data_IF_494111885383
#
_entry.id   IF_494111885383
#
_cell.length_a   1.000
_cell.length_b   1.000
_cell.length_c   1.000
_cell.angle_alpha   90.00
_cell.angle_beta   90.00
_cell.angle_gamma   90.00
#
_symmetry.space_group_name_H-M   'P 1'
#
loop_
_entity.id
_entity.type
_entity.pdbx_description
1 polymer ?
#
# COMPACT_ATOMS: atom_id res chain seq x y z
N UNK A 1 -6.53 41.47 29.55
CA UNK A 1 -6.75 40.42 29.01
C UNK A 1 -6.82 38.78 29.85
N UNK A 2 -7.59 38.63 30.44
CA UNK A 2 -7.60 37.32 31.11
C UNK A 2 -6.99 36.33 30.05
N UNK A 3 -6.01 35.73 30.33
CA UNK A 3 -5.45 34.63 29.70
C UNK A 3 -6.27 33.46 29.91
N UNK A 4 -6.88 32.63 29.03
CA UNK A 4 -7.36 31.53 29.50
C UNK A 4 -5.98 30.36 28.84
N UNK A 5 -6.08 29.65 29.95
CA UNK A 5 -4.81 29.10 30.30
C UNK A 5 -5.77 27.40 30.31
N UNK A 6 -4.94 26.19 29.64
CA UNK A 6 -5.65 24.62 29.70
C UNK A 6 -5.66 24.59 31.30
N UNK A 7 -6.65 24.22 31.94
CA UNK A 7 -6.91 23.47 33.55
C UNK A 7 -5.69 22.43 33.39
N UNK A 8 -4.72 22.49 34.37
CA UNK A 8 -3.97 21.29 34.76
C UNK A 8 -4.28 19.88 34.73
N UNK A 9 -5.70 20.22 35.71
CA UNK A 9 -6.69 18.90 35.37
C UNK A 9 -7.39 18.14 33.99
N UNK A 10 -6.93 19.16 33.17
CA UNK A 10 -7.71 18.66 32.06
C UNK A 10 -6.90 18.31 30.65
N UNK A 11 -5.38 18.55 31.12
CA UNK A 11 -4.18 17.94 30.82
C UNK A 11 -4.04 16.72 30.30
N UNK A 12 -4.52 15.92 31.13
CA UNK A 12 -4.06 14.23 31.25
C UNK A 12 -5.03 13.82 30.09
N UNK A 13 -6.43 14.67 29.53
CA UNK A 13 -7.07 14.52 28.41
C UNK A 13 -7.20 14.85 26.83
N UNK A 14 -5.95 15.40 26.64
CA UNK A 14 -4.96 15.14 25.51
C UNK A 14 -4.25 14.40 25.21
N UNK A 15 -3.76 14.10 23.65
CA UNK A 15 -3.68 13.37 22.96
C UNK A 15 -2.43 14.38 22.15
N UNK A 16 -1.08 14.35 21.88
CA UNK A 16 -0.11 14.68 20.93
C UNK A 16 0.05 13.80 20.27
N UNK A 17 0.56 13.85 18.72
CA UNK A 17 1.16 12.92 18.06
C UNK A 17 2.54 13.44 17.56
N UNK A 18 3.19 12.54 16.79
CA UNK A 18 4.76 12.57 16.80
C UNK A 18 4.43 14.54 15.84
N UNK A 19 3.22 14.49 14.90
CA UNK A 19 3.43 16.14 14.16
C UNK A 19 3.17 17.17 15.06
N UNK A 20 2.32 16.83 16.16
CA UNK A 20 1.77 17.85 17.01
C UNK A 20 0.67 18.19 16.96
N UNK A 21 -0.03 17.64 16.26
CA UNK A 21 -1.60 17.39 16.13
C UNK A 21 -1.95 16.89 17.25
N UNK A 22 -3.36 17.60 17.75
CA UNK A 22 -3.86 17.28 19.26
C UNK A 22 -5.03 16.39 18.92
N UNK A 23 -5.50 15.64 19.79
CA UNK A 23 -6.76 14.78 20.07
C UNK A 23 -6.85 14.98 21.64
N UNK A 24 -8.47 15.65 21.97
CA UNK A 24 -9.55 15.77 22.97
C UNK A 24 -10.74 15.13 22.67
N UNK A 25 -9.95 14.45 24.41
CA UNK A 25 -11.36 13.66 25.39
C UNK A 25 -13.09 14.55 24.83
N UNK A 26 -14.00 13.89 24.49
CA UNK A 26 -15.18 14.50 24.51
C UNK A 26 -15.08 15.65 25.96
N UNK A 27 -14.91 14.90 27.05
CA UNK A 27 -15.11 15.25 28.50
C UNK A 27 -14.33 16.53 28.51
N UNK A 28 -12.83 16.66 27.96
CA UNK A 28 -12.42 17.00 27.33
C UNK A 28 -12.52 18.81 26.99
N UNK A 29 -13.13 18.56 26.01
CA UNK A 29 -13.72 19.49 25.00
C UNK A 29 -15.00 20.04 25.62
N UNK A 30 -15.98 19.66 26.55
CA UNK A 30 -17.25 19.82 27.06
C UNK A 30 -16.38 21.13 28.18
N UNK A 31 -15.91 20.54 29.15
CA UNK A 31 -15.34 21.49 29.99
C UNK A 31 -14.36 22.77 30.11
N UNK A 32 -13.51 22.54 28.49
CA UNK A 32 -13.06 23.45 28.45
C UNK A 32 -14.02 25.05 27.84
N UNK A 33 -15.17 24.50 26.56
CA UNK A 33 -16.03 25.33 26.43
C UNK A 33 -17.51 25.17 27.66
N UNK A 34 -17.22 24.87 28.74
CA UNK A 34 -18.23 25.04 29.95
C UNK A 34 -19.36 24.40 29.35
N UNK A 35 -19.58 23.27 28.47
CA UNK A 35 -20.70 22.52 28.52
C UNK A 35 -21.21 21.21 28.96
N UNK A 36 -22.33 20.67 28.50
CA UNK A 36 -22.83 19.28 29.44
C UNK A 36 -22.21 18.23 28.06
N UNK A 37 -21.38 17.51 28.79
CA UNK A 37 -20.52 16.27 27.78
C UNK A 37 -21.40 15.73 27.06
N UNK A 38 -22.83 15.08 28.62
CA UNK A 38 -23.91 14.42 27.62
C UNK A 38 -24.43 14.73 26.43
N UNK A 39 -24.12 16.55 26.08
CA UNK A 39 -24.42 17.30 25.27
C UNK A 39 -24.17 17.42 23.82
N UNK A 40 -22.44 16.89 23.58
CA UNK A 40 -21.82 16.52 22.69
C UNK A 40 -22.16 14.84 22.83
N UNK A 41 -22.31 14.37 23.61
CA UNK A 41 -22.14 12.86 23.16
C UNK A 41 -23.49 12.45 22.18
N UNK A 42 -24.66 13.40 22.67
CA UNK A 42 -25.97 13.07 21.53
C UNK A 42 -25.62 13.76 20.53
N UNK A 43 -24.78 14.73 20.24
CA UNK A 43 -24.73 15.73 18.76
C UNK A 43 -23.89 14.39 17.76
N UNK A 44 -22.82 13.96 18.69
CA UNK A 44 -22.10 12.86 17.70
C UNK A 44 -23.01 11.83 17.46
N UNK A 45 -23.58 10.82 18.38
CA UNK A 45 -24.41 10.14 18.41
C UNK A 45 -25.84 10.32 16.76
N UNK A 46 -25.82 11.40 16.97
CA UNK A 46 -27.19 11.89 15.99
C UNK A 46 -27.05 11.93 14.57
N UNK A 47 -25.19 11.84 14.02
CA UNK A 47 -25.07 11.65 13.10
C UNK A 47 -25.65 10.99 11.96
N UNK A 48 -26.17 9.87 12.53
CA UNK A 48 -26.59 8.87 11.28
C UNK A 48 -27.98 8.74 11.07
N UNK A 49 -29.04 9.41 12.00
CA UNK A 49 -30.24 9.22 12.21
C UNK A 49 -30.85 10.89 11.36
N UNK A 50 -30.77 12.19 12.54
CA UNK A 50 -30.80 13.04 12.32
C UNK A 50 -29.42 14.08 12.87
N UNK A 51 -28.89 14.50 12.43
CA UNK A 51 -27.81 15.26 12.60
C UNK A 51 -27.91 16.61 13.14
N UNK A 52 -27.71 17.15 14.05
CA UNK A 52 -27.98 18.56 14.38
C UNK A 52 -27.23 19.36 13.65
N UNK A 53 -27.10 20.92 13.35
CA UNK A 53 -26.74 21.68 12.60
C UNK A 53 -25.26 21.39 13.40
N UNK A 54 -24.51 21.42 14.52
CA UNK A 54 -22.77 21.27 14.70
C UNK A 54 -22.51 19.88 14.19
N UNK A 55 -23.48 18.82 14.06
CA UNK A 55 -22.81 17.40 13.26
C UNK A 55 -22.94 17.75 12.50
N UNK A 56 -23.90 18.36 11.24
CA UNK A 56 -23.65 18.51 9.51
C UNK A 56 -22.72 19.21 9.57
N UNK A 57 -22.05 20.65 10.27
CA UNK A 57 -21.08 21.47 10.29
C UNK A 57 -19.64 20.53 9.72
N UNK A 58 -19.83 19.34 10.97
CA UNK A 58 -18.48 19.12 10.94
C UNK A 58 -18.49 17.55 9.85
N UNK A 59 -19.54 17.31 9.85
CA UNK A 59 -19.84 16.05 8.22
C UNK A 59 -19.10 16.84 7.32
N UNK A 60 -19.80 18.56 6.81
CA UNK A 60 -19.76 18.80 5.77
C UNK A 60 -18.03 19.27 5.63
N UNK A 61 -17.34 19.58 6.81
CA UNK A 61 -15.76 19.75 6.97
C UNK A 61 -14.86 18.05 6.71
N UNK A 62 -15.78 17.05 6.47
CA UNK A 62 -15.37 16.00 6.18
C UNK A 62 -14.95 15.47 7.43
N UNK A 63 -15.42 15.35 8.82
CA UNK A 63 -15.16 14.62 9.80
C UNK A 63 -16.05 13.61 10.05
N UNK A 64 -15.43 12.44 10.79
CA UNK A 64 -16.06 11.42 10.99
C UNK A 64 -16.39 11.19 12.13
N UNK A 65 -17.62 12.34 12.47
CA UNK A 65 -17.79 12.21 13.82
C UNK A 65 -18.06 11.46 14.92
N UNK A 66 -18.81 9.95 14.81
CA UNK A 66 -19.02 9.03 15.38
C UNK A 66 -18.25 8.24 16.10
N UNK A 67 -16.39 8.41 15.37
CA UNK A 67 -15.16 7.77 15.63
C UNK A 67 -15.03 8.47 16.77
N UNK A 68 -15.19 9.63 16.94
CA UNK A 68 -14.64 10.69 18.27
C UNK A 68 -14.70 10.34 19.82
N UNK A 69 -15.98 8.86 20.07
CA UNK A 69 -15.74 8.61 21.19
C UNK A 69 -14.55 7.50 21.72
N UNK A 70 -13.96 7.16 20.32
CA UNK A 70 -12.49 6.16 20.35
C UNK A 70 -11.34 6.79 20.21
N UNK A 71 -11.44 7.92 19.07
CA UNK A 71 -10.25 8.28 18.40
C UNK A 71 -9.62 10.05 19.42
N UNK A 72 -10.96 10.05 19.96
CA UNK A 72 -10.82 11.60 20.02
C UNK A 72 -10.96 12.28 19.28
N UNK A 73 -11.72 13.76 19.80
CA UNK A 73 -11.71 15.02 18.84
C UNK A 73 -10.73 15.78 18.32
N UNK A 74 -10.06 15.58 17.05
CA UNK A 74 -9.16 16.86 16.54
C UNK A 74 -8.94 17.74 16.94
N UNK A 75 -7.98 17.84 17.03
CA UNK A 75 -7.85 20.11 17.18
C UNK A 75 -8.20 20.51 16.50
N UNK A 76 -8.56 20.73 15.04
CA UNK A 76 -9.50 20.99 14.20
C UNK A 76 -10.91 21.39 14.18
N UNK A 77 -11.36 19.99 14.55
CA UNK A 77 -12.66 19.42 14.90
C UNK A 77 -13.42 20.44 15.56
N UNK A 78 -12.32 20.53 17.20
CA UNK A 78 -12.57 20.80 18.42
C UNK A 78 -12.67 22.32 18.26
N UNK A 79 -12.36 23.16 17.14
CA UNK A 79 -12.09 24.64 16.93
C UNK A 79 -13.71 24.79 16.02
N UNK A 80 -14.24 23.73 15.40
CA UNK A 80 -15.31 24.04 14.53
C UNK A 80 -16.41 23.96 15.83
N UNK A 81 -16.05 23.22 16.95
CA UNK A 81 -17.21 22.88 18.01
C UNK A 81 -16.87 24.37 18.73
N UNK A 82 -15.91 24.71 19.42
CA UNK A 82 -15.59 26.11 20.13
C UNK A 82 -15.89 27.23 19.12
N UNK A 83 -16.05 27.68 17.87
CA UNK A 83 -16.85 28.06 17.35
C UNK A 83 -18.28 28.60 17.56
N UNK A 84 -18.99 26.70 17.41
CA UNK A 84 -20.19 27.03 17.34
C UNK A 84 -20.96 27.07 18.73
N UNK A 85 -20.26 26.45 19.84
CA UNK A 85 -20.49 27.17 21.29
C UNK A 85 -19.95 28.94 21.33
N UNK A 86 -19.39 29.66 21.13
CA UNK A 86 -19.20 31.14 20.99
C UNK A 86 -20.67 31.42 19.65
N UNK A 87 -21.01 31.16 18.66
CA UNK A 87 -21.99 31.96 17.90
C UNK A 87 -22.70 31.67 18.07
N UNK A 88 -23.06 30.17 17.44
CA UNK A 88 -23.99 29.43 16.54
C UNK A 88 -25.00 28.26 17.27
N UNK A 89 -24.68 28.36 18.37
CA UNK A 89 -25.84 27.66 19.76
C UNK A 89 -27.00 28.01 20.26
N UNK A 90 -27.10 29.23 19.87
CA UNK A 90 -28.27 30.39 20.42
C UNK A 90 -27.99 30.34 22.02
N UNK A 91 -29.29 30.02 22.71
CA UNK A 91 -29.66 30.13 24.17
C UNK A 91 -28.18 28.90 24.61
N UNK A 92 -27.40 28.12 23.91
CA UNK A 92 -26.37 27.31 24.52
C UNK A 92 -24.96 27.89 24.04
N UNK A 93 -25.24 29.19 23.81
CA UNK A 93 -23.47 30.01 23.68
C UNK A 93 -23.31 29.85 24.98
N UNK A 94 -21.59 29.43 25.12
CA UNK A 94 -21.02 29.83 26.49
C UNK A 94 -19.90 31.13 26.08
N UNK A 95 -20.07 31.81 27.57
CA UNK A 95 -19.32 32.82 27.28
C UNK A 95 -17.61 32.42 27.50
N UNK A 96 -17.60 31.34 28.31
CA UNK A 96 -16.42 30.22 27.82
C UNK A 96 -16.01 29.82 26.78
N UNK A 97 -16.68 29.80 25.92
CA UNK A 97 -16.47 28.90 24.63
C UNK A 97 -16.01 30.25 23.66
N UNK A 98 -16.69 31.33 23.80
CA UNK A 98 -16.17 32.66 23.12
C UNK A 98 -14.84 32.68 23.62
N UNK A 99 -14.05 32.89 24.82
CA UNK A 99 -13.14 33.30 25.36
C UNK A 99 -11.89 32.00 25.24
N UNK A 100 -12.24 30.99 24.60
CA UNK A 100 -11.67 29.63 24.08
C UNK A 100 -10.96 30.00 22.48
N UNK A 101 -12.52 29.93 21.78
CA UNK A 101 -12.04 30.73 20.45
C UNK A 101 -11.66 32.09 20.12
N UNK A 102 -11.76 33.16 20.99
CA UNK A 102 -10.41 33.99 20.85
C UNK A 102 -9.18 33.51 20.79
N UNK A 103 -9.14 32.85 21.67
CA UNK A 103 -7.64 32.68 22.59
C UNK A 103 -6.70 32.35 21.42
N UNK A 104 -7.58 31.49 20.45
CA UNK A 104 -6.60 30.83 19.49
C UNK A 104 -7.02 31.15 18.46
N UNK A 105 -8.23 31.78 18.05
CA UNK A 105 -8.67 32.63 16.44
C UNK A 105 -7.43 33.59 15.63
N UNK A 106 -6.48 33.66 16.83
CA UNK A 106 -5.25 34.68 16.13
C UNK A 106 -3.99 33.81 15.42
N UNK A 107 -3.98 32.72 15.86
CA UNK A 107 -2.38 31.99 15.84
C UNK A 107 -2.70 30.43 15.31
N UNK A 108 -4.43 29.91 15.44
CA UNK A 108 -4.48 28.73 15.00
C UNK A 108 -4.93 27.84 16.50
N UNK A 109 -5.57 26.95 16.29
CA UNK A 109 -6.14 25.82 17.31
C UNK A 109 -4.71 25.53 17.91
N UNK A 110 -4.18 24.42 17.03
CA UNK A 110 -3.16 23.70 17.07
C UNK A 110 -1.68 24.24 17.53
N UNK A 111 -1.38 25.43 16.94
CA UNK A 111 -0.26 26.50 18.30
C UNK A 111 -0.85 26.58 19.49
N UNK A 112 -2.15 27.18 19.25
CA UNK A 112 -2.17 27.57 20.79
C UNK A 112 -2.60 25.90 21.77
N UNK A 113 -2.47 25.07 21.20
CA UNK A 113 -2.94 23.40 22.01
C UNK A 113 -0.93 23.58 22.31
N UNK A 114 -0.51 23.61 21.31
CA UNK A 114 0.85 23.08 21.46
C UNK A 114 1.30 24.20 22.61
N UNK A 115 1.56 25.38 22.58
CA UNK A 115 2.13 26.58 23.58
C UNK A 115 1.50 26.13 24.79
N UNK A 116 -0.03 25.26 24.90
CA UNK A 116 -0.48 25.54 26.42
C UNK A 116 -0.10 23.85 27.26
N UNK A 117 0.16 22.71 26.06
CA UNK A 117 0.94 21.29 26.90
C UNK A 117 2.61 21.89 26.37
N UNK A 118 3.20 22.73 26.20
CA UNK A 118 4.15 22.91 26.30
C UNK A 118 5.31 22.42 25.36
N UNK A 119 4.66 21.92 23.97
CA UNK A 119 4.71 21.13 23.26
C UNK A 119 5.98 21.56 21.91
N UNK A 120 7.19 20.67 21.74
CA UNK A 120 8.33 21.62 21.09
C UNK A 120 8.36 20.57 20.17
N UNK A 121 8.60 20.88 18.90
CA UNK A 121 8.68 20.40 17.34
C UNK A 121 10.02 19.39 18.04
N UNK A 122 10.03 18.29 17.64
CA UNK A 122 11.13 17.37 17.93
C UNK A 122 12.16 18.09 16.59
N UNK A 123 13.31 18.62 17.46
CA UNK A 123 14.23 19.00 16.03
C UNK A 123 14.96 18.21 15.63
N UNK A 124 14.52 18.04 14.22
CA UNK A 124 15.20 17.81 12.77
C UNK A 124 16.41 18.41 12.92
N UNK A 125 17.49 17.12 13.68
CA UNK A 125 18.82 17.22 13.55
C UNK A 125 18.90 17.99 11.59
N UNK A 126 19.03 19.47 11.57
CA UNK A 126 19.46 19.89 10.12
C UNK A 126 21.38 19.04 10.40
N UNK A 127 21.55 18.55 9.64
CA UNK A 127 22.92 17.78 8.88
C UNK A 127 23.60 19.41 9.00
N UNK A 128 24.65 19.86 9.20
CA UNK A 128 25.58 21.18 8.31
C UNK A 128 25.93 20.25 7.30
N UNK A 129 25.91 21.12 5.67
CA UNK A 129 26.64 20.83 4.85
C UNK A 129 27.82 20.01 4.82
N UNK A 130 28.75 20.24 5.85
CA UNK A 130 29.58 19.21 5.65
C UNK A 130 29.44 17.87 6.74
N UNK A 131 28.54 17.75 7.68
CA UNK A 131 27.93 16.74 8.13
C UNK A 131 27.35 15.91 7.20
N UNK A 132 26.22 16.12 6.50
CA UNK A 132 25.99 15.49 5.25
C UNK A 132 26.79 15.25 4.45
N UNK A 133 28.16 15.82 3.50
CA UNK A 133 28.82 15.34 3.14
C UNK A 133 29.69 14.12 3.47
N UNK A 134 30.00 14.41 4.72
CA UNK A 134 30.65 13.03 5.29
C UNK A 134 29.75 12.15 5.80
N UNK A 135 28.38 12.04 5.98
CA UNK A 135 27.54 11.24 6.09
C UNK A 135 27.50 9.78 4.87
N UNK A 136 27.37 11.10 3.83
CA UNK A 136 27.41 10.46 2.70
C UNK A 136 28.65 9.48 2.22
N UNK A 137 29.78 9.95 2.63
CA UNK A 137 31.17 9.44 1.91
C UNK A 137 31.08 8.53 3.16
N UNK A 138 31.00 8.42 4.03
CA UNK A 138 30.85 7.07 5.23
C UNK A 138 30.06 6.06 4.66
N UNK A 139 28.57 6.24 4.24
CA UNK A 139 27.63 5.47 3.20
C UNK A 139 28.63 4.56 2.31
N UNK A 140 29.02 5.89 1.14
CA UNK A 140 29.95 4.86 0.22
C UNK A 140 30.62 4.09 0.52
N UNK A 141 31.58 4.09 1.65
CA UNK A 141 32.59 3.22 1.97
C UNK A 141 32.02 2.06 2.85
N UNK A 142 30.76 2.10 3.40
CA UNK A 142 29.82 0.77 3.65
C UNK A 142 29.53 0.16 2.19
N UNK A 143 29.14 0.83 1.19
CA UNK A 143 28.66 -0.03 0.01
C UNK A 143 29.87 -0.62 -0.68
N UNK A 144 30.76 -0.24 -0.94
CA UNK A 144 32.24 -0.50 -1.18
C UNK A 144 32.42 -1.93 -0.32
N UNK A 145 32.60 -1.75 0.64
CA UNK A 145 32.77 -2.69 1.59
C UNK A 145 31.86 -3.84 1.36
N UNK A 146 30.40 -3.68 1.29
CA UNK A 146 29.28 -4.69 0.87
C UNK A 146 29.30 -5.16 -0.24
N UNK A 147 29.85 -4.62 -1.44
CA UNK A 147 29.96 -5.23 -2.86
C UNK A 147 31.02 -5.88 -2.50
N UNK A 148 32.44 -5.66 -2.46
CA UNK A 148 33.35 -6.62 -2.34
C UNK A 148 33.22 -7.96 -1.66
N UNK A 149 31.84 -8.23 -0.24
CA UNK A 149 31.34 -9.34 -0.06
C UNK A 149 30.98 -9.77 -1.03
N UNK A 150 29.79 -9.37 -1.62
CA UNK A 150 29.14 -9.80 -2.11
C UNK A 150 29.81 -10.16 -3.69
N UNK A 151 30.64 -9.64 -4.22
CA UNK A 151 31.55 -10.20 -5.46
C UNK A 151 31.88 -11.70 -5.18
N UNK A 152 32.65 -11.73 -3.61
CA UNK A 152 33.46 -13.18 -3.26
C UNK A 152 32.68 -13.94 -2.85
N UNK A 153 31.06 -13.76 -2.70
CA UNK A 153 30.11 -14.86 -2.41
C UNK A 153 29.49 -15.03 -3.81
N UNK A 154 29.79 -14.44 -4.88
CA UNK A 154 29.14 -14.75 -6.47
C UNK A 154 30.47 -15.40 -7.05
N UNK A 155 31.58 -15.55 -6.85
CA UNK A 155 32.76 -16.32 -7.19
C UNK A 155 32.53 -17.84 -6.57
N UNK A 156 32.19 -17.73 -4.89
CA UNK A 156 32.35 -18.71 -4.50
C UNK A 156 31.10 -19.66 -5.35
N UNK A 157 29.62 -19.08 -5.37
CA UNK A 157 28.34 -19.70 -6.41
C UNK A 157 29.17 -20.11 -7.60
N UNK A 158 29.37 -19.70 -8.53
CA UNK A 158 30.16 -19.65 -9.52
C UNK A 158 30.92 -21.05 -9.83
N UNK A 159 32.36 -21.10 -8.30
CA UNK A 159 32.88 -22.53 -8.59
C UNK A 159 32.32 -23.70 -8.27
N UNK A 160 31.13 -23.41 -7.31
CA UNK A 160 30.57 -24.64 -7.07
C UNK A 160 29.93 -25.33 -8.07
N UNK A 161 29.08 -24.13 -9.13
CA UNK A 161 27.86 -24.47 -10.43
C UNK A 161 29.12 -25.03 -11.48
N UNK A 162 30.11 -24.52 -11.10
CA UNK A 162 30.99 -25.32 -12.50
C UNK A 162 31.82 -26.88 -12.22
N UNK A 163 31.72 -26.96 -10.90
CA UNK A 163 31.90 -28.19 -10.15
C UNK A 163 31.01 -29.00 -10.44
N UNK A 164 29.82 -28.43 -9.91
CA UNK A 164 28.59 -29.58 -10.22
C UNK A 164 28.26 -29.68 -11.44
N UNK A 165 28.17 -28.76 -12.59
CA UNK A 165 28.36 -29.34 -13.71
C UNK A 165 29.20 -30.20 -14.57
N UNK A 166 30.35 -30.06 -14.25
CA UNK A 166 31.73 -31.40 -14.27
C UNK A 166 31.62 -32.59 -13.60
N UNK A 167 30.87 -32.49 -12.24
CA UNK A 167 30.33 -33.88 -11.95
C UNK A 167 29.40 -34.24 -12.24
N UNK A 168 28.23 -33.75 -12.81
CA UNK A 168 27.53 -34.27 -13.52
C UNK A 168 27.62 -34.65 -15.20
N UNK A 169 28.28 -34.07 -15.89
CA UNK A 169 29.00 -34.43 -16.97
C UNK A 169 30.02 -36.04 -16.89
N UNK A 170 30.79 -36.01 -15.69
CA UNK A 170 31.14 -37.27 -15.94
C UNK A 170 30.35 -38.60 -15.04
N UNK A 171 29.31 -37.80 -14.57
CA UNK A 171 28.20 -39.58 -14.38
C UNK A 171 28.58 -40.51 -15.45
N UNK A 172 28.02 -41.94 -15.63
CA UNK A 172 27.98 -42.84 -16.28
C UNK A 172 26.44 -42.61 -17.00
N UNK A 173 26.41 -42.26 -18.39
CA UNK A 173 24.68 -42.69 -18.98
C UNK A 173 24.35 -44.06 -18.98
N UNK A 174 23.00 -44.02 -18.79
CA UNK A 174 22.40 -45.15 -18.77
C UNK A 174 22.39 -46.32 -20.41
N UNK A 175 22.99 -47.16 -20.41
CA UNK A 175 22.72 -47.95 -21.82
C UNK A 175 21.68 -48.02 -22.39
N UNK A 176 20.06 -47.84 -21.30
CA UNK A 176 19.05 -48.27 -22.14
C UNK A 176 18.70 -47.71 -22.97
N UNK A 177 17.91 -47.90 -23.88
CA UNK A 177 17.16 -46.65 -24.90
C UNK A 177 15.85 -46.08 -24.04
N UNK A 178 15.86 -45.37 -24.20
CA UNK A 178 14.67 -44.55 -23.15
C UNK A 178 13.30 -44.56 -24.35
N UNK A 179 12.32 -44.56 -23.87
CA UNK A 179 11.09 -44.87 -24.87
C UNK A 179 11.24 -43.44 -25.30
N UNK A 180 10.86 -42.73 -26.86
CA UNK A 180 10.86 -41.66 -27.44
C UNK A 180 9.91 -41.22 -26.83
N UNK A 181 10.07 -39.56 -26.58
CA UNK A 181 9.03 -38.78 -26.25
C UNK A 181 7.86 -38.47 -27.46
N UNK A 182 7.06 -38.90 -27.37
CA UNK A 182 5.85 -38.20 -28.81
C UNK A 182 5.96 -36.59 -29.32
N UNK A 183 5.82 -36.25 -30.26
CA UNK A 183 5.98 -34.97 -30.97
C UNK A 183 4.83 -34.05 -30.09
N UNK A 184 3.71 -34.78 -29.49
CA UNK A 184 2.83 -33.83 -28.33
C UNK A 184 3.46 -33.49 -27.21
N UNK A 185 4.31 -34.64 -26.99
CA UNK A 185 4.78 -34.54 -25.47
C UNK A 185 5.67 -33.58 -25.73
N UNK A 186 6.72 -33.64 -26.81
CA UNK A 186 8.10 -32.35 -26.88
C UNK A 186 7.29 -30.16 -26.56
N UNK A 187 5.80 -30.46 -27.45
CA UNK A 187 5.37 -29.28 -27.57
C UNK A 187 4.56 -28.96 -25.95
N UNK A 188 3.88 -29.93 -25.64
CA UNK A 188 3.38 -29.79 -24.11
C UNK A 188 4.36 -29.19 -22.98
N UNK A 189 6.06 -30.03 -23.04
CA UNK A 189 6.89 -29.60 -22.67
C UNK A 189 7.30 -28.12 -22.42
N UNK A 190 8.07 -27.92 -24.34
CA UNK A 190 7.93 -26.25 -24.16
C UNK A 190 6.97 -25.22 -23.62
N UNK A 191 5.98 -25.52 -23.86
CA UNK A 191 4.72 -24.65 -23.38
C UNK A 191 4.63 -24.40 -21.95
N UNK A 192 4.53 -25.69 -21.03
CA UNK A 192 5.05 -25.61 -19.64
C UNK A 192 6.31 -24.72 -18.77
N UNK A 193 7.17 -25.42 -19.46
CA UNK A 193 8.72 -24.59 -19.04
C UNK A 193 8.56 -23.21 -19.43
N UNK A 194 7.88 -22.80 -20.47
CA UNK A 194 7.51 -21.01 -20.77
C UNK A 194 7.03 -20.78 -20.09
N UNK A 195 5.61 -21.29 -19.61
CA UNK A 195 4.72 -20.96 -18.20
C UNK A 195 5.05 -20.49 -17.32
N UNK A 196 6.20 -21.35 -16.80
CA UNK A 196 7.27 -21.12 -15.56
C UNK A 196 8.08 -20.57 -15.45
N UNK A 197 8.65 -20.27 -16.41
CA UNK A 197 9.75 -18.98 -16.86
C UNK A 197 9.05 -17.71 -16.50
N UNK A 198 8.42 -17.85 -17.44
CA UNK A 198 7.21 -17.07 -17.90
C UNK A 198 6.24 -16.11 -16.94
N UNK A 199 6.42 -16.79 -15.73
CA UNK A 199 4.63 -16.54 -14.48
C UNK A 199 3.33 -16.66 -15.46
N UNK A 200 3.35 -16.75 -16.84
CA UNK A 200 2.55 -16.67 -18.08
C UNK A 200 1.44 -17.47 -17.95
N UNK A 201 0.17 -17.50 -17.97
CA UNK A 201 -1.10 -18.19 -18.47
C UNK A 201 -0.42 -19.91 -18.73
N UNK A 202 -0.53 -21.04 -18.76
CA UNK A 202 -0.25 -21.98 -19.77
C UNK A 202 -1.54 -21.97 -20.99
N UNK A 203 -2.99 -21.65 -20.71
CA UNK A 203 -4.20 -21.40 -21.19
C UNK A 203 -3.71 -20.12 -22.67
N UNK A 204 -2.82 -18.85 -22.07
CA UNK A 204 -2.32 -17.63 -22.85
C UNK A 204 -1.42 -18.49 -23.96
N UNK A 205 -0.26 -19.07 -23.56
CA UNK A 205 0.88 -19.54 -24.46
C UNK A 205 -0.12 -19.94 -25.71
N UNK A 206 -0.82 -20.88 -25.41
CA UNK A 206 -1.40 -21.91 -26.41
C UNK A 206 -2.13 -20.89 -27.47
N UNK A 207 -3.00 -20.13 -26.61
CA UNK A 207 -3.82 -18.82 -27.65
C UNK A 207 -2.99 -18.43 -28.80
N UNK A 208 -1.46 -17.66 -28.06
CA UNK A 208 -0.80 -17.26 -29.07
C UNK A 208 0.11 -18.47 -29.52
N UNK A 209 0.13 -19.44 -29.96
CA UNK A 209 0.42 -20.34 -30.63
C UNK A 209 -0.40 -20.62 -31.53
N UNK A 210 -1.59 -21.08 -31.23
CA UNK A 210 -2.61 -21.05 -32.16
C UNK A 210 -2.83 -19.95 -33.33
N UNK A 211 -2.86 -18.65 -32.69
CA UNK A 211 -2.82 -17.14 -33.44
C UNK A 211 -1.56 -17.30 -34.48
N UNK A 212 -0.25 -18.04 -33.71
CA UNK A 212 0.68 -18.26 -34.75
C UNK A 212 0.46 -18.89 -36.35
N UNK A 213 0.09 -20.34 -35.57
CA UNK A 213 -0.73 -21.13 -37.00
C UNK A 213 -0.92 -20.58 -37.94
N UNK A 214 -2.08 -19.60 -37.41
CA UNK A 214 -3.02 -18.68 -38.42
C UNK A 214 -2.13 -17.73 -39.14
N UNK A 215 -1.28 -17.25 -38.42
CA UNK A 215 -0.80 -15.98 -39.30
C UNK A 215 0.22 -16.67 -40.09
N UNK A 216 0.70 -17.45 -39.71
CA UNK A 216 2.01 -18.23 -40.87
C UNK A 216 1.13 -19.21 -41.53
N UNK A 217 0.88 -19.86 -41.21
CA UNK A 217 0.38 -21.27 -42.43
C UNK A 217 -1.19 -20.51 -42.76
N UNK A 218 -1.84 -19.75 -42.25
CA UNK A 218 -2.89 -19.66 -42.96
C UNK A 218 -4.08 -20.74 -42.08
N UNK A 219 -3.84 -20.79 -41.18
CA UNK A 219 -4.42 -22.31 -40.51
C UNK A 219 -5.16 -22.14 -38.82
N UNK A 220 -6.46 -22.05 -39.10
CA UNK A 220 -7.23 -21.63 -38.10
C UNK A 220 -7.81 -22.97 -37.53
N UNK A 221 -7.20 -23.01 -36.38
CA UNK A 221 -7.21 -24.19 -35.73
C UNK A 221 -8.82 -24.20 -35.28
N UNK A 222 -8.97 -23.10 -34.41
CA UNK A 222 -10.20 -22.99 -33.55
C UNK A 222 -11.52 -22.89 -34.51
N UNK A 223 -11.62 -22.35 -35.78
CA UNK A 223 -12.79 -22.44 -37.11
C UNK A 223 -12.79 -24.11 -37.35
N UNK A 224 -11.53 -24.62 -37.24
CA UNK A 224 -11.79 -26.51 -37.72
C UNK A 224 -12.46 -27.07 -36.66
N UNK A 225 -12.06 -26.62 -35.37
CA UNK A 225 -12.71 -27.07 -34.28
C UNK A 225 -14.11 -27.19 -34.12
N UNK A 226 -14.76 -26.17 -34.72
CA UNK A 226 -15.69 -26.08 -34.36
C UNK A 226 -17.38 -26.85 -35.34
N UNK A 227 -16.36 -27.05 -36.78
CA UNK A 227 -17.00 -27.83 -37.78
C UNK A 227 -16.86 -29.78 -37.13
N UNK A 228 -15.55 -29.98 -36.51
CA UNK A 228 -15.56 -31.21 -36.23
C UNK A 228 -15.76 -32.22 -34.76
N UNK A 229 -15.94 -30.98 -33.52
CA UNK A 229 -16.44 -31.23 -32.50
C UNK A 229 -15.27 -31.65 -31.75
N UNK A 230 -13.99 -31.75 -32.00
CA UNK A 230 -12.46 -32.43 -31.64
C UNK A 230 -12.02 -31.23 -30.63
N UNK A 231 -11.08 -31.76 -29.87
CA UNK A 231 -10.24 -30.53 -29.35
C UNK A 231 -9.12 -30.02 -30.32
N UNK A 232 -8.82 -29.17 -30.12
CA UNK A 232 -7.99 -28.40 -30.30
C UNK A 232 -6.38 -28.96 -31.41
N UNK A 233 -5.70 -29.59 -30.10
CA UNK A 233 -4.74 -30.66 -30.32
C UNK A 233 -5.16 -32.03 -31.20
N UNK A 234 -6.23 -32.47 -30.54
CA UNK A 234 -6.44 -33.66 -31.56
C UNK A 234 -7.19 -33.37 -33.14
N UNK A 235 -7.43 -32.38 -33.16
CA UNK A 235 -7.31 -32.07 -34.88
C UNK A 235 -6.55 -31.24 -35.37
N UNK A 236 -5.54 -31.02 -35.11
CA UNK A 236 -4.13 -30.60 -35.19
C UNK A 236 -2.99 -32.12 -35.68
N UNK A 237 -3.71 -33.10 -34.96
CA UNK A 237 -3.23 -34.51 -35.07
C UNK A 237 -3.64 -35.34 -36.74
N UNK A 238 -5.19 -35.03 -36.39
CA UNK A 238 -5.79 -35.57 -37.73
C UNK A 238 -5.36 -34.92 -38.80
N UNK A 239 -5.50 -33.42 -38.99
CA UNK A 239 -4.49 -32.88 -39.95
C UNK A 239 -3.10 -32.82 -40.28
N UNK A 240 -2.22 -33.79 -39.49
CA UNK A 240 -1.08 -33.91 -39.84
C UNK A 240 -0.06 -32.88 -39.51
N UNK A 241 -0.52 -31.79 -38.62
CA UNK A 241 0.58 -30.42 -38.38
C UNK A 241 1.07 -30.40 -37.69
N UNK A 242 1.59 -31.79 -36.72
CA UNK A 242 2.30 -31.49 -35.65
C UNK A 242 3.87 -31.40 -35.94
N UNK A 243 4.42 -31.10 -36.82
CA UNK A 243 5.79 -30.78 -36.68
C UNK A 243 6.15 -29.40 -37.00
N UNK A 244 4.65 -28.88 -37.78
CA UNK A 244 4.74 -27.46 -37.82
C UNK A 244 3.93 -26.16 -36.72
N UNK A 245 3.53 -27.06 -35.94
CA UNK A 245 3.26 -26.93 -34.47
C UNK A 245 4.65 -26.93 -33.69
N UNK A 246 5.30 -27.87 -33.79
CA UNK A 246 6.47 -28.29 -32.76
C UNK A 246 7.71 -26.88 -33.20
N UNK A 247 8.00 -26.89 -34.89
CA UNK A 247 8.45 -25.65 -35.07
C UNK A 247 8.58 -24.52 -34.70
N UNK A 248 7.30 -23.98 -34.72
CA UNK A 248 6.79 -22.84 -34.27
C UNK A 248 6.46 -22.91 -32.86
N UNK A 249 6.22 -23.66 -31.91
CA UNK A 249 6.43 -23.90 -30.07
C UNK A 249 7.88 -23.36 -30.35
N UNK A 250 8.96 -24.36 -31.09
CA UNK A 250 10.42 -24.07 -30.48
C UNK A 250 10.75 -23.05 -30.83
N UNK A 251 10.44 -22.29 -31.35
CA UNK A 251 11.11 -20.82 -32.08
C UNK A 251 10.34 -19.62 -30.95
N UNK A 252 8.92 -20.00 -31.14
CA UNK A 252 8.02 -18.68 -30.64
C UNK A 252 8.36 -18.50 -28.79
N UNK A 253 8.62 -19.99 -28.35
CA UNK A 253 8.25 -19.91 -27.01
C UNK A 253 9.67 -20.50 -26.05
N UNK A 254 11.07 -20.92 -26.91
CA UNK A 254 12.34 -21.16 -26.49
C UNK A 254 13.09 -19.84 -26.20
#
# INVERSE_FOLDING_TARGET
MSKIIIPEEIRSEFRLDKEGKAFLSIRASARLLNIDDSGLVRHFQSAEKNPTNLTQKLIEKGFQVLTFSLDGIPDVAFAEIAEYYAMDAGKRCTQQAKMVYKAFAAIGVRTWIQSELHWQQPQVQHLTPSQALLQSVMMLVEIEHKLAIQDQRLMVIEAEKQQATEELTRLPLSSDLAPSIPLRGKINMIVRNKAQRDLISYNALWSKLYQQMYYRLSYDVKARCRHSGMKPLDQIEKDKMFDALYAIASEVLT
#
